data_IF_706327370081
#
_entry.id   IF_706327370081
#
_cell.length_a   1.000
_cell.length_b   1.000
_cell.length_c   1.000
_cell.angle_alpha   90.00
_cell.angle_beta   90.00
_cell.angle_gamma   90.00
#
_symmetry.space_group_name_H-M   'P 1'
#
loop_
_entity.id
_entity.type
_entity.pdbx_description
1 polymer ?
#
# COMPACT_ATOMS: atom_id res chain seq x y z
N UNK A 1 -79.45 41.70 -42.66
CA UNK A 1 -79.68 43.02 -43.10
C UNK A 1 -79.10 44.35 -42.53
N UNK A 2 -77.89 44.44 -43.32
CA UNK A 2 -77.46 45.14 -44.79
C UNK A 2 -78.84 46.51 -45.20
N UNK A 3 -77.93 47.49 -45.66
CA UNK A 3 -79.05 48.69 -46.46
C UNK A 3 -78.77 50.25 -45.06
N UNK A 4 -78.18 50.60 -45.88
CA UNK A 4 -77.34 51.48 -46.68
C UNK A 4 -77.90 53.02 -46.31
N UNK A 5 -76.93 53.90 -45.54
CA UNK A 5 -76.13 54.49 -45.89
C UNK A 5 -76.94 56.44 -46.15
N UNK A 6 -76.22 57.91 -45.82
CA UNK A 6 -75.85 58.55 -44.86
C UNK A 6 -76.04 59.83 -44.71
N UNK A 7 -76.17 60.92 -44.05
CA UNK A 7 -75.92 61.92 -44.06
C UNK A 7 -73.90 62.48 -42.75
N UNK A 8 -73.34 62.47 -43.57
CA UNK A 8 -72.14 63.28 -43.29
C UNK A 8 -72.46 64.07 -42.92
N UNK A 9 -71.61 64.48 -41.54
CA UNK A 9 -69.98 64.78 -41.20
C UNK A 9 -69.37 65.57 -40.36
N UNK A 10 -70.37 66.59 -40.43
CA UNK A 10 -69.46 68.23 -39.69
C UNK A 10 -70.21 68.51 -38.72
N UNK A 11 -71.51 68.40 -38.52
CA UNK A 11 -72.43 69.02 -37.11
C UNK A 11 -71.70 68.28 -36.02
N UNK A 12 -71.80 66.69 -36.04
CA UNK A 12 -71.66 66.23 -35.09
C UNK A 12 -70.52 65.94 -34.06
N UNK A 13 -69.21 66.93 -34.99
CA UNK A 13 -67.45 67.01 -34.31
C UNK A 13 -67.55 68.08 -33.65
N UNK A 14 -68.04 69.33 -33.52
CA UNK A 14 -67.74 70.30 -32.63
C UNK A 14 -68.43 70.52 -31.58
N UNK A 15 -69.80 70.25 -31.49
CA UNK A 15 -70.72 70.36 -30.18
C UNK A 15 -70.65 68.89 -29.39
N UNK A 16 -69.84 67.83 -29.66
CA UNK A 16 -69.69 66.44 -28.74
C UNK A 16 -68.70 66.57 -28.24
N UNK A 17 -67.66 67.36 -28.88
CA UNK A 17 -66.34 67.07 -28.11
C UNK A 17 -66.02 68.57 -26.86
N UNK A 18 -66.39 69.56 -26.91
CA UNK A 18 -66.31 70.46 -26.08
C UNK A 18 -67.00 70.28 -25.05
N UNK A 19 -68.68 70.51 -25.40
CA UNK A 19 -69.65 70.40 -24.08
C UNK A 19 -70.03 69.03 -23.47
N UNK A 20 -69.91 67.84 -23.37
CA UNK A 20 -69.96 67.12 -22.64
C UNK A 20 -71.45 66.70 -22.09
N UNK A 21 -72.00 66.04 -21.46
CA UNK A 21 -73.51 65.56 -21.21
C UNK A 21 -74.27 67.26 -20.67
N UNK A 22 -73.42 68.25 -20.34
CA UNK A 22 -73.86 69.35 -19.42
C UNK A 22 -74.56 70.17 -20.82
N UNK A 23 -74.29 69.66 -22.43
CA UNK A 23 -74.65 70.33 -23.36
C UNK A 23 -76.21 70.40 -24.10
N UNK A 24 -76.45 69.33 -23.29
CA UNK A 24 -78.24 68.65 -23.74
C UNK A 24 -79.01 69.58 -22.89
N UNK A 25 -78.80 70.68 -22.10
CA UNK A 25 -79.45 71.67 -21.91
C UNK A 25 -79.48 72.81 -22.50
N UNK A 26 -78.39 73.02 -23.28
CA UNK A 26 -78.19 74.17 -24.07
C UNK A 26 -79.38 74.61 -24.91
N UNK A 27 -80.36 74.51 -24.95
CA UNK A 27 -81.39 75.01 -26.13
C UNK A 27 -81.03 76.67 -26.15
N UNK A 28 -80.64 76.54 -27.86
CA UNK A 28 -80.45 77.68 -28.69
C UNK A 28 -81.66 77.98 -28.76
N UNK A 29 -82.01 78.97 -28.46
CA UNK A 29 -83.04 80.25 -28.95
C UNK A 29 -82.83 81.30 -29.64
N UNK A 30 -82.53 81.10 -30.57
CA UNK A 30 -81.84 82.35 -31.82
C UNK A 30 -83.18 83.22 -31.92
N UNK A 31 -83.36 84.44 -31.28
CA UNK A 31 -84.06 85.36 -31.60
C UNK A 31 -83.36 86.74 -30.81
N UNK A 32 -82.86 87.03 -31.59
CA UNK A 32 -82.25 88.40 -31.89
C UNK A 32 -81.38 89.39 -30.99
N UNK A 33 -81.23 89.23 -29.90
CA UNK A 33 -79.90 89.71 -29.16
C UNK A 33 -79.67 89.21 -27.58
N UNK A 34 -78.21 89.00 -27.38
CA UNK A 34 -77.50 89.94 -26.34
C UNK A 34 -77.56 89.13 -24.62
N UNK A 35 -77.07 88.23 -24.70
CA UNK A 35 -76.32 87.83 -23.41
C UNK A 35 -77.02 88.33 -22.05
N UNK A 36 -77.25 87.39 -21.17
CA UNK A 36 -76.94 87.30 -19.80
C UNK A 36 -77.53 88.35 -18.82
N UNK A 37 -78.75 87.93 -18.18
CA UNK A 37 -79.41 88.28 -17.15
C UNK A 37 -80.21 87.45 -15.93
N UNK A 38 -79.52 86.81 -15.40
CA UNK A 38 -80.19 85.88 -14.14
C UNK A 38 -81.36 85.10 -13.75
N UNK A 39 -81.33 83.52 -13.14
CA UNK A 39 -82.58 83.39 -12.15
C UNK A 39 -81.89 82.45 -11.31
N UNK A 40 -81.94 82.35 -9.54
CA UNK A 40 -80.93 82.00 -8.84
C UNK A 40 -81.21 80.46 -8.07
N UNK A 41 -80.47 80.01 -7.80
CA UNK A 41 -80.72 78.89 -6.40
C UNK A 41 -79.92 77.50 -6.63
N UNK A 42 -78.54 78.25 -5.76
CA UNK A 42 -77.41 76.39 -5.58
C UNK A 42 -78.47 75.53 -4.87
N UNK A 43 -78.67 74.53 -5.19
CA UNK A 43 -79.37 73.03 -3.99
C UNK A 43 -78.49 72.47 -3.37
N UNK A 44 -77.31 72.23 -4.00
CA UNK A 44 -76.23 71.27 -2.67
C UNK A 44 -74.88 72.20 -3.23
N UNK A 45 -74.53 71.57 -1.47
CA UNK A 45 -72.70 71.78 -1.21
C UNK A 45 -72.52 70.79 -0.39
N UNK A 46 -71.51 70.29 -1.03
CA UNK A 46 -70.20 69.11 -0.73
C UNK A 46 -69.44 69.48 0.19
N UNK A 47 -68.88 69.35 1.66
CA UNK A 47 -67.68 69.60 2.80
C UNK A 47 -68.45 69.62 4.15
N UNK A 48 -67.46 70.33 4.65
CA UNK A 48 -67.84 70.43 6.34
C UNK A 48 -68.36 71.65 6.51
N UNK A 49 -69.35 71.51 7.13
CA UNK A 49 -70.42 73.17 6.87
C UNK A 49 -69.85 72.79 8.84
N UNK A 50 -69.44 74.64 9.11
CA UNK A 50 -69.18 75.18 10.28
C UNK A 50 -70.45 75.78 10.87
N UNK A 51 -71.40 76.29 10.86
CA UNK A 51 -72.55 76.46 11.18
C UNK A 51 -73.69 76.61 10.23
N UNK A 52 -75.09 76.34 11.04
CA UNK A 52 -76.63 76.58 10.00
C UNK A 52 -77.28 77.58 11.15
N UNK A 53 -77.58 78.36 10.24
CA UNK A 53 -78.71 79.61 10.89
C UNK A 53 -79.88 79.37 10.29
N UNK A 54 -80.80 78.00 10.70
CA UNK A 54 -81.99 78.10 10.86
C UNK A 54 -82.76 76.29 10.35
N UNK A 55 -83.74 76.18 10.32
CA UNK A 55 -84.13 75.03 10.17
C UNK A 55 -83.54 73.90 9.06
N UNK A 56 -83.56 72.47 9.34
CA UNK A 56 -82.76 71.54 8.53
C UNK A 56 -84.46 70.66 7.85
N UNK A 57 -84.32 70.72 6.68
CA UNK A 57 -85.79 69.90 6.17
C UNK A 57 -85.67 68.58 5.68
N UNK A 58 -84.56 67.87 6.69
CA UNK A 58 -84.33 66.52 6.55
C UNK A 58 -83.21 65.91 7.47
N UNK A 59 -83.14 64.65 7.56
CA UNK A 59 -82.41 63.97 8.36
C UNK A 59 -80.88 64.90 8.55
N UNK A 60 -80.37 64.96 9.79
CA UNK A 60 -78.98 65.07 10.12
C UNK A 60 -78.49 63.35 9.95
N UNK A 61 -77.60 63.16 9.66
CA UNK A 61 -76.93 62.06 9.23
C UNK A 61 -75.71 62.37 10.25
N UNK A 62 -75.43 62.00 11.77
CA UNK A 62 -74.45 62.13 12.13
C UNK A 62 -74.40 62.88 13.80
N UNK A 63 -73.53 63.05 14.32
CA UNK A 63 -73.58 63.22 15.94
C UNK A 63 -73.88 64.88 16.01
N UNK A 64 -74.94 65.00 16.78
CA UNK A 64 -75.33 66.39 17.19
C UNK A 64 -75.25 66.63 19.03
N UNK A 65 -73.98 67.67 18.63
CA UNK A 65 -73.35 68.25 20.29
C UNK A 65 -74.36 68.37 20.94
N UNK A 66 -75.05 69.74 20.74
CA UNK A 66 -76.31 70.08 22.03
C UNK A 66 -77.12 70.97 20.66
N UNK A 67 -78.53 70.37 21.71
CA UNK A 67 -80.01 70.90 21.05
C UNK A 67 -80.61 72.08 21.84
N UNK A 68 -80.11 73.65 21.71
CA UNK A 68 -80.96 74.52 22.55
C UNK A 68 -81.84 75.39 21.46
N UNK A 69 -82.85 74.42 21.72
CA UNK A 69 -84.31 75.13 21.23
C UNK A 69 -85.33 74.27 21.20
N UNK A 70 -86.70 74.63 21.13
CA UNK A 70 -88.06 73.65 22.00
C UNK A 70 -88.81 73.20 20.87
N UNK A 71 -89.18 72.27 20.66
CA UNK A 71 -89.74 71.12 19.96
C UNK A 71 -91.37 71.46 20.11
N UNK A 72 -91.48 72.15 18.62
CA UNK A 72 -93.06 72.32 18.64
C UNK A 72 -93.74 73.01 19.93
N UNK A 73 -94.14 73.94 19.93
CA UNK A 73 -94.33 75.04 20.56
C UNK A 73 -96.17 75.66 20.47
N UNK A 74 -96.63 74.27 20.67
CA UNK A 74 -98.14 74.28 20.73
C UNK A 74 -99.11 74.06 22.03
N UNK A 75 -98.92 74.79 22.95
CA UNK A 75 -99.71 74.23 23.92
C UNK A 75 -99.91 73.03 24.97
N UNK A 76 -99.09 72.65 25.50
CA UNK A 76 -98.69 72.08 26.84
C UNK A 76 -98.94 70.10 26.82
N UNK A 77 -97.59 70.05 26.54
CA UNK A 77 -96.77 69.12 27.65
C UNK A 77 -95.40 69.34 27.55
N UNK A 78 -94.85 69.15 28.49
CA UNK A 78 -93.71 69.17 28.83
C UNK A 78 -92.79 68.21 29.83
N UNK A 79 -91.86 67.77 29.77
CA UNK A 79 -91.51 66.75 29.35
C UNK A 79 -90.63 67.25 30.53
N UNK A 80 -89.85 66.86 32.15
CA UNK A 80 -88.95 65.99 32.02
C UNK A 80 -89.17 64.92 32.62
N UNK A 81 -90.21 64.67 33.71
CA UNK A 81 -90.44 63.08 34.33
C UNK A 81 -91.58 62.65 34.98
N UNK A 82 -92.62 63.36 34.49
CA UNK A 82 -93.79 62.90 35.64
C UNK A 82 -95.44 62.04 34.45
N UNK A 83 -94.38 62.52 32.96
CA UNK A 83 -95.31 62.28 31.97
C UNK A 83 -95.80 60.48 31.81
N UNK A 84 -93.96 60.03 32.00
CA UNK A 84 -93.76 58.28 32.11
C UNK A 84 -94.71 57.68 33.09
N UNK A 85 -95.44 58.05 34.09
CA UNK A 85 -96.07 57.54 35.03
C UNK A 85 -97.41 57.23 34.53
N UNK A 86 -98.02 58.03 34.03
CA UNK A 86 -99.52 57.19 33.28
C UNK A 86 -99.80 56.31 32.43
N UNK A 87 -98.22 56.29 31.71
CA UNK A 87 -98.29 55.38 30.93
C UNK A 87 -98.11 53.92 30.78
N UNK A 88 -97.00 53.69 31.68
CA UNK A 88 -96.66 52.43 32.57
C UNK A 88 -98.25 51.96 33.22
N UNK A 89 -98.56 53.08 34.15
CA UNK A 89 -99.87 52.56 34.58
C UNK A 89 -100.74 51.35 34.06
N UNK A 90 -101.02 51.64 32.39
CA UNK A 90 -101.79 51.05 31.35
C UNK A 90 -100.96 49.86 31.14
N UNK A 91 -99.88 49.84 30.80
CA UNK A 91 -99.06 48.56 30.37
C UNK A 91 -98.99 47.72 31.61
N UNK A 92 -98.35 48.08 32.99
CA UNK A 92 -99.25 47.12 33.91
C UNK A 92 -100.09 46.46 34.47
N UNK A 93 -101.55 46.73 34.02
CA UNK A 93 -102.76 46.41 33.74
C UNK A 93 -103.25 45.31 32.54
N UNK A 94 -102.57 45.69 31.33
CA UNK A 94 -102.26 44.80 30.43
C UNK A 94 -101.91 43.68 31.05
N UNK A 95 -100.14 44.00 31.40
CA UNK A 95 -99.37 42.44 32.01
C UNK A 95 -99.79 41.74 33.00
N UNK A 96 -100.78 42.46 33.92
CA UNK A 96 -101.21 41.39 35.26
C UNK A 96 -102.54 40.77 34.03
N UNK A 97 -103.24 41.29 33.49
CA UNK A 97 -104.32 40.80 32.56
C UNK A 97 -103.68 39.78 31.16
N UNK A 98 -102.72 39.54 31.34
CA UNK A 98 -102.03 38.40 30.37
C UNK A 98 -101.70 37.40 31.28
N UNK A 99 -101.12 37.67 32.23
CA UNK A 99 -100.52 36.37 33.42
C UNK A 99 -101.71 36.08 33.94
N UNK A 100 -102.96 36.60 34.09
CA UNK A 100 -104.14 36.00 34.36
C UNK A 100 -104.64 34.56 33.56
N UNK A 101 -104.40 35.05 32.26
CA UNK A 101 -104.93 34.63 30.89
C UNK A 101 -103.89 33.59 30.76
N UNK A 102 -102.86 33.50 30.93
CA UNK A 102 -101.91 32.61 31.07
C UNK A 102 -101.69 31.44 31.73
N UNK A 103 -101.97 31.65 32.95
CA UNK A 103 -101.64 30.82 34.26
C UNK A 103 -102.48 29.86 34.67
N UNK A 104 -103.90 30.70 34.69
CA UNK A 104 -105.11 29.87 34.92
C UNK A 104 -105.07 29.93 36.42
N UNK A 105 -106.05 28.59 36.94
CA UNK A 105 -106.81 29.26 38.15
C UNK A 105 -105.99 29.31 39.54
N UNK A 106 -104.66 28.30 39.24
CA UNK A 106 -103.13 28.91 40.34
C UNK A 106 -102.87 30.40 40.17
N UNK A 107 -103.49 31.37 39.75
CA UNK A 107 -102.74 32.43 39.48
C UNK A 107 -103.96 32.94 39.88
N UNK A 108 -104.97 32.85 40.42
CA UNK A 108 -106.70 32.88 41.20
C UNK A 108 -106.11 33.36 43.08
N UNK A 109 -105.01 32.71 43.07
CA UNK A 109 -104.74 32.75 44.73
C UNK A 109 -103.73 34.10 44.89
N UNK A 110 -103.46 34.92 44.17
CA UNK A 110 -102.38 35.82 44.72
C UNK A 110 -103.28 37.11 45.10
N UNK A 111 -104.27 37.04 46.24
CA UNK A 111 -105.06 38.21 46.74
C UNK A 111 -104.17 38.54 47.96
N UNK A 112 -103.99 39.93 47.78
CA UNK A 112 -103.28 40.93 48.68
C UNK A 112 -104.71 40.84 49.96
N UNK A 113 -103.76 40.12 51.20
CA UNK A 113 -104.43 40.65 52.38
C UNK A 113 -103.94 41.92 53.36
N UNK A 114 -104.39 42.64 52.68
CA UNK A 114 -103.92 43.79 54.02
C UNK A 114 -103.72 43.57 55.51
N UNK A 115 -102.52 43.92 55.93
CA UNK A 115 -102.38 43.82 57.35
C UNK A 115 -100.83 43.29 57.59
N UNK A 116 -100.43 43.77 58.00
CA UNK A 116 -98.73 44.18 58.87
C UNK A 116 -98.34 42.90 58.99
N UNK A 117 -96.79 41.85 58.18
CA UNK A 117 -95.99 41.47 58.55
C UNK A 117 -96.28 39.74 58.00
N UNK A 118 -96.07 39.46 56.77
CA UNK A 118 -94.89 38.96 55.96
C UNK A 118 -94.98 38.69 54.37
N UNK A 119 -93.91 39.33 54.18
CA UNK A 119 -93.70 39.17 52.23
C UNK A 119 -92.89 38.48 51.94
N UNK A 120 -93.22 37.08 52.51
CA UNK A 120 -92.37 35.72 52.68
C UNK A 120 -92.42 34.67 51.49
N UNK A 121 -94.13 34.67 50.68
CA UNK A 121 -94.29 34.17 49.94
C UNK A 121 -94.04 34.03 48.08
N UNK A 122 -93.45 35.20 47.69
CA UNK A 122 -92.39 35.45 46.68
C UNK A 122 -90.72 34.42 47.44
N UNK A 123 -90.68 34.50 47.85
CA UNK A 123 -89.23 33.80 48.31
C UNK A 123 -89.38 32.35 48.49
N UNK A 124 -90.54 31.78 48.69
CA UNK A 124 -90.67 29.97 48.69
C UNK A 124 -90.54 29.33 46.77
N UNK A 125 -91.11 30.36 46.06
CA UNK A 125 -90.89 29.79 44.61
C UNK A 125 -89.33 30.01 44.36
N UNK A 126 -88.96 31.44 44.62
CA UNK A 126 -87.47 31.08 44.32
C UNK A 126 -86.54 29.81 45.05
N UNK A 127 -86.47 29.62 46.23
CA UNK A 127 -85.92 29.15 46.84
C UNK A 127 -86.17 27.04 46.29
N UNK A 128 -87.45 27.36 45.89
CA UNK A 128 -87.77 25.75 45.61
C UNK A 128 -87.03 26.01 44.25
N UNK A 129 -86.90 27.02 42.95
CA UNK A 129 -86.08 26.69 41.89
C UNK A 129 -84.26 27.05 42.23
N UNK A 130 -84.09 27.59 42.87
CA UNK A 130 -82.73 27.45 43.56
C UNK A 130 -82.67 26.10 44.37
N UNK A 131 -83.34 25.61 45.28
CA UNK A 131 -83.47 24.32 45.33
C UNK A 131 -83.13 23.12 44.30
N UNK A 132 -83.94 23.40 43.40
CA UNK A 132 -83.93 22.33 41.72
C UNK A 132 -82.20 23.09 41.34
N UNK A 133 -81.75 24.15 40.58
CA UNK A 133 -80.87 24.10 40.92
C UNK A 133 -79.43 23.98 40.96
N UNK A 134 -79.71 23.47 42.47
CA UNK A 134 -78.59 22.80 43.63
C UNK A 134 -78.75 21.11 43.42
N UNK A 135 -80.03 20.99 43.31
CA UNK A 135 -80.14 19.50 43.38
C UNK A 135 -79.49 19.00 41.90
N UNK A 136 -79.47 19.83 41.44
CA UNK A 136 -79.05 19.48 39.78
C UNK A 136 -77.50 19.91 39.59
N UNK A 137 -77.16 20.56 39.94
CA UNK A 137 -75.57 21.37 40.25
C UNK A 137 -74.92 21.03 40.81
N UNK A 138 -75.39 20.58 41.71
CA UNK A 138 -74.23 19.95 43.41
C UNK A 138 -74.33 18.26 43.23
N UNK A 139 -73.10 18.12 43.40
CA UNK A 139 -72.84 16.47 43.81
C UNK A 139 -72.31 16.37 45.02
N UNK A 140 -72.40 17.21 46.10
CA UNK A 140 -72.31 16.81 47.35
C UNK A 140 -72.97 16.20 48.68
N UNK A 141 -72.16 15.72 49.00
CA UNK A 141 -73.13 15.00 50.06
C UNK A 141 -74.28 15.34 51.10
N UNK A 142 -74.15 16.65 51.50
CA UNK A 142 -74.91 17.89 52.16
C UNK A 142 -76.22 18.06 51.45
N UNK A 143 -76.35 18.15 50.55
CA UNK A 143 -76.87 18.63 49.50
C UNK A 143 -78.59 17.76 49.68
N UNK A 144 -78.30 16.51 49.85
CA UNK A 144 -79.36 16.04 50.27
C UNK A 144 -80.59 15.78 51.41
N UNK A 145 -79.55 16.57 52.43
CA UNK A 145 -80.13 16.71 53.74
C UNK A 145 -80.71 18.53 54.07
N UNK A 146 -79.63 18.94 53.57
CA UNK A 146 -80.24 20.45 53.49
C UNK A 146 -81.39 21.01 52.50
N UNK A 147 -81.71 20.02 51.21
CA UNK A 147 -82.94 20.34 50.58
C UNK A 147 -83.58 19.13 50.38
N UNK A 148 -83.48 18.28 51.57
CA UNK A 148 -84.74 16.97 51.44
C UNK A 148 -86.08 17.68 51.43
N UNK A 149 -87.02 18.51 51.87
CA UNK A 149 -88.22 19.07 51.24
C UNK A 149 -88.50 19.26 50.33
N UNK A 150 -87.51 19.82 49.25
CA UNK A 150 -87.47 19.68 47.73
C UNK A 150 -87.05 18.47 46.55
N UNK A 151 -86.68 17.92 47.70
CA UNK A 151 -86.33 16.23 47.01
C UNK A 151 -87.19 15.97 46.88
N UNK A 152 -88.64 15.71 48.07
CA UNK A 152 -89.31 15.70 48.43
C UNK A 152 -90.68 15.83 47.30
N UNK A 153 -90.40 16.86 46.97
CA UNK A 153 -91.61 17.37 45.98
C UNK A 153 -91.06 17.00 44.27
N UNK A 154 -90.02 17.09 44.10
CA UNK A 154 -89.35 16.33 42.84
C UNK A 154 -90.25 14.36 42.71
N UNK A 155 -89.93 13.87 44.00
CA UNK A 155 -90.19 13.07 43.94
C UNK A 155 -91.99 12.18 43.70
N UNK A 156 -92.84 13.36 44.10
CA UNK A 156 -93.87 13.24 44.73
C UNK A 156 -94.61 13.73 42.52
N UNK A 157 -93.93 14.02 41.92
CA UNK A 157 -94.66 14.77 40.44
C UNK A 157 -94.82 13.02 39.84
N UNK A 158 -95.19 12.49 39.43
CA UNK A 158 -95.87 11.30 38.83
C UNK A 158 -96.29 11.56 37.15
N UNK A 159 -95.07 11.95 36.57
CA UNK A 159 -95.25 11.93 34.78
C UNK A 159 -95.59 10.59 34.36
N UNK A 160 -96.69 9.89 34.33
CA UNK A 160 -97.10 8.61 33.82
C UNK A 160 -96.45 8.03 32.01
N UNK A 161 -95.17 7.49 32.18
CA UNK A 161 -94.46 7.19 30.79
C UNK A 161 -93.84 6.28 31.61
N UNK A 162 -94.12 4.87 31.13
CA UNK A 162 -93.23 3.69 31.33
C UNK A 162 -91.88 3.33 31.43
N UNK A 163 -91.59 3.34 32.26
CA UNK A 163 -90.00 2.75 32.46
C UNK A 163 -89.71 2.66 34.32
N UNK A 164 -89.36 1.23 34.21
CA UNK A 164 -88.99 0.55 35.54
C UNK A 164 -89.33 0.77 36.66
N UNK A 165 -90.18 1.20 37.66
CA UNK A 165 -90.05 1.97 39.39
C UNK A 165 -89.76 0.67 40.26
N UNK A 166 -88.09 0.86 40.12
CA UNK A 166 -87.42 0.27 41.17
C UNK A 166 -87.19 1.54 41.98
N UNK A 167 -87.24 0.48 43.17
CA UNK A 167 -87.29 1.26 44.53
C UNK A 167 -85.81 2.07 44.98
N UNK A 168 -84.73 2.24 44.17
CA UNK A 168 -83.75 2.34 44.62
C UNK A 168 -83.76 4.32 44.13
N UNK A 169 -83.59 4.74 45.62
CA UNK A 169 -83.44 5.95 45.64
C UNK A 169 -81.99 6.60 45.24
N UNK A 170 -82.33 7.48 44.13
CA UNK A 170 -81.32 8.24 43.28
C UNK A 170 -79.86 8.98 43.81
N UNK A 171 -79.94 8.72 45.03
CA UNK A 171 -79.01 8.93 45.82
C UNK A 171 -77.60 7.39 45.93
N UNK A 172 -78.43 5.88 45.96
CA UNK A 172 -77.47 5.04 45.54
C UNK A 172 -77.35 5.29 44.06
N UNK A 173 -77.53 5.55 43.07
CA UNK A 173 -76.99 5.98 41.94
C UNK A 173 -75.77 6.51 41.65
N UNK A 174 -75.86 8.11 42.68
CA UNK A 174 -74.94 8.51 43.10
C UNK A 174 -74.11 7.69 43.44
N UNK A 175 -74.01 6.93 44.59
CA UNK A 175 -72.82 6.19 45.31
C UNK A 175 -72.38 5.16 44.04
N UNK A 176 -72.79 4.34 42.84
CA UNK A 176 -72.76 3.80 41.71
C UNK A 176 -71.68 4.78 40.28
N UNK A 177 -72.00 6.05 40.71
CA UNK A 177 -71.10 7.03 39.57
C UNK A 177 -70.13 7.99 40.79
N UNK A 178 -69.78 7.40 41.75
CA UNK A 178 -68.50 7.48 43.06
C UNK A 178 -67.90 6.54 42.59
N UNK A 179 -68.62 5.32 42.00
CA UNK A 179 -67.15 3.96 41.76
C UNK A 179 -66.58 4.32 41.06
N UNK A 180 -66.66 4.54 39.53
CA UNK A 180 -65.80 5.22 38.81
C UNK A 180 -64.75 6.59 39.26
N UNK A 181 -65.53 7.75 40.44
CA UNK A 181 -64.57 8.51 41.20
C UNK A 181 -63.97 7.88 42.07
N UNK A 182 -63.84 6.84 42.89
CA UNK A 182 -63.57 5.42 43.49
C UNK A 182 -62.50 4.79 43.03
N UNK A 183 -62.56 4.22 41.55
CA UNK A 183 -61.54 3.52 41.17
C UNK A 183 -60.57 4.81 40.21
N UNK A 184 -60.58 5.87 40.05
CA UNK A 184 -60.16 7.13 39.87
C UNK A 184 -59.26 7.49 41.32
N UNK A 185 -59.61 7.36 42.21
CA UNK A 185 -59.26 7.78 43.80
C UNK A 185 -57.97 6.52 44.23
N UNK A 186 -58.38 5.22 43.66
CA UNK A 186 -57.82 4.09 44.34
C UNK A 186 -56.82 3.91 43.19
N UNK A 187 -56.26 4.80 41.46
CA UNK A 187 -55.74 5.14 40.52
C UNK A 187 -54.59 6.08 41.47
N UNK A 188 -55.16 6.96 42.15
CA UNK A 188 -54.43 8.23 42.69
C UNK A 188 -54.05 8.19 43.77
N UNK A 189 -54.37 7.35 44.23
CA UNK A 189 -54.19 7.94 46.61
C UNK A 189 -53.71 6.81 47.05
N UNK A 190 -53.86 5.48 46.26
CA UNK A 190 -52.90 4.28 47.05
C UNK A 190 -51.94 4.44 46.11
N UNK A 191 -50.75 4.44 46.98
CA UNK A 191 -49.27 4.74 46.94
C UNK A 191 -48.49 3.68 46.04
N UNK A 192 -48.92 3.23 45.06
CA UNK A 192 -48.28 2.15 44.32
C UNK A 192 -48.86 2.29 42.99
N UNK A 193 -48.33 3.46 41.95
CA UNK A 193 -47.96 3.71 40.54
C UNK A 193 -46.88 2.85 40.10
N UNK A 194 -46.23 2.38 41.05
CA UNK A 194 -45.19 1.21 40.73
C UNK A 194 -45.95 0.30 40.35
N UNK A 195 -46.71 -0.31 40.96
CA UNK A 195 -47.39 -1.77 40.75
C UNK A 195 -48.71 -1.43 39.29
N UNK A 196 -49.01 -0.51 39.77
CA UNK A 196 -49.61 0.23 38.47
C UNK A 196 -48.99 0.49 37.06
N UNK A 197 -47.39 0.30 37.07
CA UNK A 197 -46.49 1.11 35.75
C UNK A 197 -45.79 -0.48 36.17
N UNK A 198 -45.70 -1.19 36.87
CA UNK A 198 -45.57 -2.78 36.17
C UNK A 198 -45.94 -3.31 36.16
N UNK A 199 -47.32 -3.54 36.30
CA UNK A 199 -49.02 -4.50 35.56
C UNK A 199 -48.90 -3.52 34.56
N UNK A 200 -48.86 -2.24 33.97
CA UNK A 200 -48.87 -1.87 32.74
C UNK A 200 -47.61 -2.39 31.57
N UNK A 201 -46.92 -2.48 32.70
CA UNK A 201 -45.20 -2.92 31.81
C UNK A 201 -45.30 -4.11 31.43
N UNK A 202 -45.63 -4.98 32.41
CA UNK A 202 -46.18 -6.58 32.25
C UNK A 202 -47.36 -6.75 31.24
N UNK A 203 -48.25 -5.47 30.77
CA UNK A 203 -49.46 -6.12 30.03
C UNK A 203 -49.06 -5.26 28.70
N UNK A 204 -47.74 -4.23 28.50
CA UNK A 204 -47.35 -3.65 27.56
C UNK A 204 -46.36 -4.65 27.29
N UNK A 205 -45.22 -5.79 27.88
CA UNK A 205 -44.32 -6.60 27.45
C UNK A 205 -45.68 -7.85 26.97
N UNK A 206 -46.81 -7.90 27.78
CA UNK A 206 -47.68 -9.42 27.26
C UNK A 206 -48.08 -8.93 25.90
N UNK A 207 -48.33 -7.54 25.57
CA UNK A 207 -48.81 -7.50 24.79
C UNK A 207 -47.79 -6.88 23.22
N UNK A 208 -46.50 -6.31 23.66
CA UNK A 208 -45.70 -6.71 23.24
C UNK A 208 -45.41 -8.33 22.22
N UNK A 209 -45.36 -9.05 23.27
CA UNK A 209 -45.42 -10.48 23.02
C UNK A 209 -45.90 -11.45 22.86
N UNK A 210 -47.81 -11.09 22.95
CA UNK A 210 -48.50 -11.40 22.51
C UNK A 210 -49.13 -10.99 20.66
N UNK A 211 -48.64 -9.87 20.20
CA UNK A 211 -48.69 -9.57 19.04
C UNK A 211 -47.76 -10.21 17.41
N UNK A 212 -47.64 -11.44 18.77
CA UNK A 212 -47.44 -12.99 17.47
C UNK A 212 -46.26 -13.01 16.63
N UNK A 213 -45.48 -11.92 16.66
CA UNK A 213 -43.79 -12.17 16.10
C UNK A 213 -42.67 -11.86 16.75
N UNK A 214 -42.38 -11.82 17.80
CA UNK A 214 -41.04 -11.87 18.36
C UNK A 214 -40.07 -12.68 17.65
N UNK A 215 -40.82 -13.83 17.09
CA UNK A 215 -39.95 -14.83 16.34
C UNK A 215 -39.22 -14.20 14.87
N UNK A 216 -40.08 -13.93 14.29
CA UNK A 216 -39.66 -13.05 12.83
C UNK A 216 -39.59 -11.65 13.24
N UNK A 217 -39.69 -10.84 14.66
CA UNK A 217 -38.85 -9.60 14.56
C UNK A 217 -37.07 -10.22 15.13
N UNK A 218 -37.20 -11.48 15.86
CA UNK A 218 -35.72 -11.89 15.86
C UNK A 218 -35.42 -12.39 14.79
N UNK A 219 -36.00 -12.82 13.81
CA UNK A 219 -35.18 -13.29 13.01
C UNK A 219 -35.18 -12.66 11.52
N UNK A 220 -36.19 -11.43 11.38
CA UNK A 220 -35.54 -10.53 10.90
C UNK A 220 -34.58 -9.76 11.44
N UNK A 221 -34.63 -8.97 12.87
CA UNK A 221 -33.00 -8.52 13.44
C UNK A 221 -31.97 -9.51 13.00
N UNK A 222 -31.83 -11.28 12.85
CA UNK A 222 -31.36 -11.91 12.55
C UNK A 222 -30.98 -11.61 11.28
N UNK A 223 -31.66 -11.67 10.08
CA UNK A 223 -31.61 -11.37 8.95
C UNK A 223 -30.77 -10.06 8.78
N UNK A 224 -30.89 -9.22 9.08
CA UNK A 224 -30.49 -7.56 9.21
C UNK A 224 -29.30 -7.70 9.61
N UNK A 225 -29.19 -8.22 10.93
CA UNK A 225 -27.75 -8.74 11.56
C UNK A 225 -26.94 -9.92 10.83
N UNK A 226 -27.08 -10.52 9.77
CA UNK A 226 -26.34 -11.09 8.91
C UNK A 226 -26.16 -10.68 7.44
N UNK A 227 -27.36 -9.66 6.76
CA UNK A 227 -27.00 -8.99 5.90
C UNK A 227 -25.95 -8.01 5.87
N UNK A 228 -25.91 -7.13 6.90
CA UNK A 228 -25.35 -6.15 6.88
C UNK A 228 -23.91 -6.19 6.40
N UNK A 229 -23.12 -6.06 5.63
CA UNK A 229 -21.84 -6.03 4.88
C UNK A 229 -20.60 -6.03 5.91
N UNK A 230 -20.91 -4.89 7.10
CA UNK A 230 -19.77 -4.40 7.70
C UNK A 230 -20.45 -4.33 9.26
N UNK A 231 -19.64 -4.85 10.09
CA UNK A 231 -20.09 -5.33 11.90
C UNK A 231 -18.81 -4.42 12.32
N UNK A 232 -18.98 -3.89 13.28
CA UNK A 232 -18.08 -3.54 14.44
C UNK A 232 -19.04 -4.18 15.70
N UNK A 233 -18.42 -4.76 16.17
CA UNK A 233 -18.79 -5.47 17.42
C UNK A 233 -17.58 -4.51 18.69
N UNK A 234 -18.63 -3.52 19.71
CA UNK A 234 -17.23 -3.06 20.28
C UNK A 234 -16.86 -3.14 21.53
N UNK A 235 -17.40 -4.44 21.92
CA UNK A 235 -16.84 -5.27 23.22
C UNK A 235 -16.33 -6.90 22.52
N UNK A 236 -15.27 -7.10 22.43
CA UNK A 236 -14.93 -8.38 21.85
C UNK A 236 -14.25 -8.96 23.08
N UNK A 237 -15.38 -9.62 23.96
CA UNK A 237 -14.92 -10.37 25.39
C UNK A 237 -15.25 -11.86 24.95
N UNK A 238 -16.40 -12.04 23.74
CA UNK A 238 -16.85 -13.45 23.31
C UNK A 238 -16.23 -13.84 21.90
N UNK A 239 -15.31 -13.23 21.26
CA UNK A 239 -14.43 -14.09 20.20
C UNK A 239 -12.91 -14.32 21.02
N UNK A 240 -12.74 -15.44 21.49
CA UNK A 240 -11.34 -15.83 21.49
C UNK A 240 -10.17 -14.94 20.62
N UNK A 241 -10.30 -14.19 20.23
CA UNK A 241 -9.19 -13.73 18.96
C UNK A 241 -7.86 -13.76 19.66
N UNK A 242 -7.08 -14.61 18.99
CA UNK A 242 -5.22 -15.00 19.14
C UNK A 242 -5.43 -13.33 19.10
N UNK A 243 -4.51 -13.18 20.33
CA UNK A 243 -3.49 -11.82 19.67
C UNK A 243 -2.43 -11.82 19.13
N UNK A 244 -2.07 -10.53 17.85
CA UNK A 244 -0.94 -10.55 16.88
C UNK A 244 0.32 -11.52 17.74
N UNK A 245 0.49 -11.39 19.09
CA UNK A 245 1.98 -11.58 19.53
C UNK A 245 1.25 -13.36 20.18
N UNK A 246 0.03 -13.50 20.52
CA UNK A 246 0.27 -15.01 20.58
C UNK A 246 -0.11 -15.64 19.45
N UNK A 247 -0.34 -15.21 18.13
CA UNK A 247 -0.32 -15.83 16.81
C UNK A 247 1.28 -16.25 16.86
N UNK A 248 2.08 -14.85 16.75
CA UNK A 248 3.33 -15.02 16.11
C UNK A 248 4.34 -15.95 17.32
N UNK A 249 4.14 -16.20 18.07
CA UNK A 249 4.41 -17.29 19.31
C UNK A 249 4.32 -18.37 18.52
N UNK A 250 3.15 -18.70 18.66
CA UNK A 250 2.15 -19.95 18.32
C UNK A 250 3.06 -20.49 16.56
N UNK A 251 3.00 -19.19 15.68
CA UNK A 251 4.39 -19.86 14.74
C UNK A 251 5.37 -20.00 14.01
N UNK A 252 6.36 -18.74 14.94
CA UNK A 252 7.67 -18.89 15.63
C UNK A 252 7.96 -20.13 16.14
N UNK A 253 7.47 -20.52 17.53
CA UNK A 253 7.85 -21.57 18.21
C UNK A 253 7.19 -22.90 17.84
N UNK A 254 6.17 -22.70 16.85
CA UNK A 254 6.02 -23.79 16.51
C UNK A 254 6.47 -25.57 16.11
N UNK A 255 6.60 -26.68 16.04
CA UNK A 255 7.75 -27.46 15.97
C UNK A 255 8.00 -27.84 14.66
N UNK A 256 9.46 -27.98 14.18
CA UNK A 256 9.33 -28.04 12.70
C UNK A 256 8.80 -29.85 12.33
N UNK A 257 9.03 -30.21 13.41
CA UNK A 257 8.70 -32.56 13.58
C UNK A 257 7.28 -32.38 13.12
N UNK A 258 6.23 -31.41 13.15
CA UNK A 258 5.29 -31.85 12.40
C UNK A 258 5.11 -31.47 11.11
N UNK A 259 6.23 -30.96 10.30
CA UNK A 259 6.26 -30.52 9.10
C UNK A 259 7.36 -31.21 8.18
N UNK A 260 7.80 -32.48 8.40
CA UNK A 260 8.55 -33.36 7.46
C UNK A 260 7.67 -33.79 6.06
N UNK A 261 6.49 -33.47 5.97
CA UNK A 261 6.00 -34.10 4.64
C UNK A 261 6.38 -33.59 3.54
N UNK A 262 6.59 -34.18 2.36
CA UNK A 262 7.51 -33.89 0.88
C UNK A 262 6.65 -32.25 0.53
N UNK A 263 6.99 -31.34 0.73
CA UNK A 263 6.55 -30.04 -0.52
C UNK A 263 6.21 -29.35 0.71
N UNK A 264 6.65 -29.11 2.59
CA UNK A 264 6.71 -28.37 3.09
C UNK A 264 7.80 -27.48 3.16
N UNK A 265 7.53 -26.55 3.67
CA UNK A 265 8.70 -25.58 4.62
C UNK A 265 10.05 -26.51 5.79
N UNK A 266 8.93 -26.75 6.49
CA UNK A 266 9.85 -27.50 7.55
C UNK A 266 10.56 -29.08 6.67
N UNK A 267 10.13 -29.76 6.05
CA UNK A 267 10.85 -30.73 5.40
C UNK A 267 12.27 -29.87 4.47
N UNK A 268 12.08 -29.14 3.99
CA UNK A 268 13.23 -27.90 2.84
C UNK A 268 14.44 -27.90 3.94
N UNK A 269 13.90 -27.40 5.39
CA UNK A 269 14.59 -27.32 6.62
C UNK A 269 15.07 -28.35 7.21
N UNK A 270 15.26 -29.66 6.75
CA UNK A 270 15.15 -30.33 7.58
C UNK A 270 16.44 -31.13 6.54
N UNK A 271 15.91 -31.23 5.13
CA UNK A 271 16.45 -31.24 4.08
C UNK A 271 17.97 -30.59 4.05
N UNK A 272 18.26 -29.80 4.31
CA UNK A 272 19.19 -28.43 4.39
C UNK A 272 20.18 -28.62 5.87
N UNK A 273 19.44 -29.24 6.85
CA UNK A 273 20.39 -29.37 8.00
C UNK A 273 20.72 -30.95 7.85
N UNK A 274 20.35 -32.10 7.03
CA UNK A 274 21.04 -32.95 6.72
C UNK A 274 21.96 -32.81 5.88
N UNK A 275 22.08 -32.19 4.84
CA UNK A 275 22.92 -31.97 3.75
C UNK A 275 24.05 -31.15 4.39
N UNK A 276 23.89 -29.94 4.96
CA UNK A 276 24.56 -29.67 5.99
C UNK A 276 25.62 -30.30 7.45
N UNK A 277 25.05 -31.14 7.45
CA UNK A 277 26.01 -32.16 8.12
C UNK A 277 26.72 -33.34 7.43
N UNK A 278 26.10 -33.60 6.40
CA UNK A 278 26.88 -34.24 5.30
C UNK A 278 28.31 -33.22 5.19
N UNK A 279 28.35 -31.78 4.54
CA UNK A 279 28.58 -31.28 4.42
C UNK A 279 30.22 -31.38 5.31
N UNK A 280 29.42 -31.00 6.79
CA UNK A 280 30.61 -31.10 7.85
C UNK A 280 31.31 -32.37 7.83
N UNK A 281 30.45 -33.83 7.92
CA UNK A 281 30.92 -34.88 8.18
C UNK A 281 32.26 -35.06 7.12
N UNK A 282 31.98 -34.75 5.75
CA UNK A 282 32.84 -34.86 4.87
C UNK A 282 33.52 -34.16 4.51
N UNK A 283 33.93 -33.09 5.35
CA UNK A 283 35.18 -32.12 5.78
C UNK A 283 36.63 -32.86 5.62
N UNK A 284 36.60 -34.11 5.86
CA UNK A 284 37.89 -35.15 6.38
C UNK A 284 38.18 -35.44 5.08
N UNK A 285 36.80 -35.97 4.44
CA UNK A 285 36.85 -36.86 3.21
C UNK A 285 37.37 -35.75 1.87
N UNK A 286 37.01 -34.73 2.16
CA UNK A 286 37.18 -33.47 1.42
C UNK A 286 39.05 -33.17 1.44
N UNK A 287 39.62 -33.38 2.61
CA UNK A 287 41.36 -33.14 2.78
C UNK A 287 41.69 -34.59 2.16
N UNK A 288 41.19 -36.01 1.35
CA UNK A 288 41.96 -36.81 1.45
C UNK A 288 41.09 -36.95 -0.18
N UNK A 289 40.25 -36.17 -0.76
CA UNK A 289 39.79 -36.47 -1.86
C UNK A 289 40.96 -36.02 -3.21
N UNK A 290 41.59 -37.48 -4.11
CA UNK A 290 42.27 -37.30 -4.99
C UNK A 290 41.55 -36.47 -5.97
N UNK A 291 41.99 -35.20 -6.73
CA UNK A 291 41.79 -34.77 -8.00
C UNK A 291 41.18 -33.03 -7.74
N UNK A 292 41.36 -32.75 -6.42
CA UNK A 292 41.27 -31.54 -5.86
C UNK A 292 42.34 -31.21 -5.53
N UNK A 293 43.33 -30.29 -6.00
CA UNK A 293 44.47 -29.30 -4.90
C UNK A 293 44.16 -29.10 -3.77
N UNK A 294 44.42 -30.32 -2.45
CA UNK A 294 44.29 -29.71 -0.99
C UNK A 294 45.94 -29.24 -0.78
N UNK A 295 46.81 -29.89 -1.39
CA UNK A 295 48.29 -29.04 -1.18
C UNK A 295 48.38 -27.74 -1.75
N UNK A 296 49.28 -26.96 -0.36
CA UNK A 296 49.95 -25.86 -0.92
C UNK A 296 50.18 -25.97 -2.00
N UNK A 297 51.10 -24.68 -2.53
CA UNK A 297 52.19 -24.65 -3.36
C UNK A 297 53.31 -25.25 -3.08
N UNK A 298 53.81 -25.02 -2.00
CA UNK A 298 54.63 -25.97 -1.14
C UNK A 298 55.30 -27.30 -1.21
N UNK A 299 53.65 -27.70 -1.00
CA UNK A 299 53.27 -29.34 -0.72
C UNK A 299 53.70 -29.95 -2.20
N UNK A 300 53.26 -29.44 -2.91
CA UNK A 300 53.14 -30.03 -4.13
C UNK A 300 54.71 -29.54 -4.76
N UNK A 301 55.30 -28.50 -4.86
CA UNK A 301 57.01 -28.17 -4.64
C UNK A 301 57.54 -29.52 -4.34
N UNK A 302 57.59 -29.52 -3.18
CA UNK A 302 58.40 -30.41 -2.11
C UNK A 302 57.83 -32.12 -2.76
N UNK A 303 56.76 -32.29 -2.73
CA UNK A 303 56.70 -34.25 -3.39
C UNK A 303 56.47 -33.99 -4.27
N UNK A 304 57.18 -32.68 -5.83
CA UNK A 304 57.74 -33.18 -6.82
C UNK A 304 59.27 -33.87 -6.99
N UNK A 305 59.64 -32.70 -5.97
CA UNK A 305 61.47 -32.36 -5.77
C UNK A 305 62.04 -33.47 -5.31
N UNK A 306 61.11 -34.61 -3.96
CA UNK A 306 61.70 -35.44 -3.33
C UNK A 306 61.01 -36.46 -3.82
N UNK A 307 59.97 -36.97 -5.20
CA UNK A 307 59.74 -37.94 -5.85
C UNK A 307 60.76 -38.60 -6.29
N UNK A 308 60.92 -40.05 -6.42
CA UNK A 308 62.18 -40.65 -6.52
C UNK A 308 61.72 -41.31 -7.84
N UNK A 309 63.46 -40.68 -8.71
CA UNK A 309 63.98 -40.95 -10.08
C UNK A 309 63.59 -42.26 -10.16
N UNK A 310 63.42 -43.47 -9.68
CA UNK A 310 63.12 -44.32 -9.87
C UNK A 310 62.10 -45.05 -10.93
N UNK A 311 60.76 -44.43 -10.61
CA UNK A 311 59.72 -44.49 -11.31
C UNK A 311 59.40 -43.69 -12.81
N UNK A 312 60.98 -42.66 -12.95
CA UNK A 312 60.22 -42.00 -14.51
C UNK A 312 61.18 -42.49 -15.44
N UNK A 313 61.68 -43.99 -15.68
CA UNK A 313 62.31 -44.32 -16.44
C UNK A 313 62.21 -44.18 -18.06
N UNK A 314 60.82 -44.10 -17.74
CA UNK A 314 60.37 -43.69 -19.55
C UNK A 314 60.59 -42.49 -19.94
N UNK A 315 60.86 -42.95 -21.57
CA UNK A 315 61.53 -41.63 -22.09
C UNK A 315 60.61 -40.43 -22.09
N UNK A 316 61.29 -39.62 -22.37
CA UNK A 316 60.33 -38.29 -22.27
C UNK A 316 60.18 -37.32 -20.43
N UNK A 317 60.06 -38.17 -20.02
CA UNK A 317 60.07 -37.70 -18.46
C UNK A 317 61.65 -37.12 -18.16
N UNK A 318 61.23 -36.45 -16.89
CA UNK A 318 62.40 -35.42 -16.14
C UNK A 318 63.61 -36.54 -15.79
N UNK A 319 62.72 -37.69 -15.02
CA UNK A 319 63.21 -38.96 -14.26
C UNK A 319 64.18 -39.34 -15.32
N UNK A 320 63.77 -39.38 -16.56
CA UNK A 320 65.08 -40.51 -17.83
C UNK A 320 66.26 -39.45 -17.94
N UNK A 321 65.57 -37.95 -17.93
CA UNK A 321 66.94 -36.66 -18.52
C UNK A 321 68.33 -37.05 -17.39
N UNK A 322 67.54 -37.10 -16.15
CA UNK A 322 68.63 -36.89 -15.14
C UNK A 322 69.40 -38.55 -14.98
N UNK A 323 68.87 -39.92 -15.20
CA UNK A 323 69.42 -40.90 -15.52
C UNK A 323 70.00 -41.07 -16.59
N UNK A 324 70.07 -40.46 -17.98
CA UNK A 324 70.92 -40.57 -19.02
C UNK A 324 71.76 -39.52 -18.54
N UNK A 325 71.62 -38.34 -18.02
CA UNK A 325 73.05 -37.15 -17.74
C UNK A 325 73.53 -38.44 -16.67
N UNK A 326 73.32 -38.87 -15.44
CA UNK A 326 74.23 -39.58 -14.36
C UNK A 326 75.04 -41.12 -15.40
N UNK A 327 74.00 -41.31 -16.50
CA UNK A 327 75.04 -42.34 -17.00
C UNK A 327 76.23 -42.23 -17.93
N UNK A 328 76.66 -40.91 -18.92
CA UNK A 328 76.94 -40.10 -19.81
C UNK A 328 78.28 -39.41 -18.82
N UNK A 329 77.71 -38.82 -17.84
CA UNK A 329 78.37 -38.59 -16.65
C UNK A 329 79.82 -39.37 -16.20
N UNK A 330 79.18 -40.82 -16.26
CA UNK A 330 79.57 -42.45 -15.78
C UNK A 330 80.85 -42.68 -16.61
N UNK A 331 80.36 -42.39 -17.38
CA UNK A 331 80.86 -43.05 -19.10
C UNK A 331 82.27 -41.97 -19.18
N UNK A 332 81.80 -40.95 -19.12
CA UNK A 332 83.51 -39.66 -19.39
C UNK A 332 84.09 -39.95 -18.08
N UNK A 333 83.62 -40.42 -17.01
CA UNK A 333 84.70 -40.48 -15.76
C UNK A 333 85.12 -41.88 -15.69
N UNK A 334 84.74 -43.24 -16.70
CA UNK A 334 85.50 -44.18 -16.73
C UNK A 334 86.16 -44.28 -18.04
N UNK A 335 86.30 -43.26 -18.90
CA UNK A 335 87.15 -43.03 -19.73
C UNK A 335 88.48 -42.53 -18.82
N UNK A 336 89.89 -43.79 -19.32
CA UNK A 336 90.74 -43.57 -18.45
C UNK A 336 91.87 -42.75 -19.80
N UNK A 337 91.83 -41.13 -19.30
CA UNK A 337 92.00 -40.03 -19.84
C UNK A 337 93.26 -40.08 -19.18
N UNK A 338 93.64 -40.32 -18.08
CA UNK A 338 95.46 -40.59 -17.88
C UNK A 338 96.02 -41.88 -17.66
N UNK A 339 95.24 -43.06 -18.33
CA UNK A 339 96.01 -44.11 -18.98
C UNK A 339 96.08 -44.05 -20.52
N UNK A 340 95.43 -43.02 -21.14
CA UNK A 340 96.09 -42.70 -22.48
C UNK A 340 96.63 -41.45 -22.33
N UNK A 341 97.12 -40.67 -21.75
CA UNK A 341 97.91 -39.83 -21.51
C UNK A 341 99.40 -40.57 -21.03
N UNK A 342 99.65 -41.05 -19.90
CA UNK A 342 100.11 -42.18 -19.45
C UNK A 342 100.90 -43.38 -20.95
N UNK A 343 100.18 -43.83 -21.77
CA UNK A 343 100.43 -44.62 -23.08
C UNK A 343 101.15 -43.58 -23.82
N UNK A 344 101.05 -42.32 -23.53
CA UNK A 344 101.60 -41.47 -24.64
C UNK A 344 102.89 -40.95 -24.20
N UNK A 345 103.19 -41.40 -22.70
CA UNK A 345 104.59 -41.15 -22.22
C UNK A 345 105.64 -42.23 -22.20
N UNK A 346 104.91 -43.43 -22.09
CA UNK A 346 105.48 -44.84 -22.56
C UNK A 346 106.41 -44.82 -23.14
N UNK A 347 106.40 -44.39 -24.83
CA UNK A 347 106.88 -44.23 -25.78
C UNK A 347 108.28 -43.76 -25.75
N UNK A 348 109.29 -45.07 -25.09
CA UNK A 348 110.90 -44.62 -24.94
C UNK A 348 111.50 -44.07 -26.28
N UNK A 349 112.09 -43.26 -26.31
CA UNK A 349 112.90 -42.52 -27.75
C UNK A 349 112.80 -43.96 -28.53
N UNK A 350 113.01 -45.07 -28.42
CA UNK A 350 112.38 -46.38 -29.39
C UNK A 350 110.65 -46.63 -30.06
N UNK A 351 110.24 -46.24 -28.91
CA UNK A 351 109.03 -46.10 -29.09
C UNK A 351 108.68 -44.93 -30.19
N UNK A 352 109.24 -43.72 -29.99
CA UNK A 352 108.77 -42.81 -30.69
C UNK A 352 109.17 -42.82 -32.10
N UNK A 353 110.34 -43.56 -32.19
CA UNK A 353 111.48 -43.90 -33.88
C UNK A 353 110.48 -45.15 -34.10
N UNK A 354 110.09 -45.88 -33.65
CA UNK A 354 108.87 -46.89 -34.59
C UNK A 354 108.15 -46.28 -35.08
N UNK A 355 107.12 -45.32 -33.95
CA UNK A 355 105.80 -44.75 -34.28
C UNK A 355 105.95 -43.72 -35.54
N UNK A 356 107.02 -42.95 -36.04
CA UNK A 356 107.28 -42.19 -37.11
C UNK A 356 108.04 -43.26 -38.30
N UNK A 357 108.12 -44.30 -38.24
CA UNK A 357 108.39 -45.50 -38.96
C UNK A 357 109.73 -45.11 -39.84
N UNK A 358 111.35 -44.67 -38.43
CA UNK A 358 112.53 -44.91 -38.71
C UNK A 358 112.66 -46.05 -38.27
N UNK A 359 112.66 -47.35 -39.16
CA UNK A 359 113.45 -48.54 -39.23
C UNK A 359 114.84 -48.92 -38.55
N UNK A 360 114.93 -48.84 -37.01
CA UNK A 360 115.88 -49.28 -36.29
C UNK A 360 117.31 -49.73 -36.57
N UNK A 361 118.03 -49.17 -36.95
CA UNK A 361 119.49 -48.40 -37.39
C UNK A 361 119.21 -47.11 -37.24
N UNK A 362 120.06 -46.87 -36.30
CA UNK A 362 120.51 -45.58 -35.68
C UNK A 362 120.56 -44.49 -37.03
N UNK A 363 119.96 -43.11 -37.06
CA UNK A 363 120.40 -42.17 -38.20
C UNK A 363 121.93 -42.30 -38.30
N UNK A 364 122.90 -41.92 -37.03
CA UNK A 364 123.90 -42.25 -36.21
C UNK A 364 125.02 -43.66 -37.17
N UNK A 365 124.34 -44.65 -37.31
CA UNK A 365 125.02 -45.50 -37.94
C UNK A 365 125.00 -45.73 -39.56
N UNK A 366 124.02 -44.86 -40.09
CA UNK A 366 124.04 -44.42 -41.56
C UNK A 366 124.61 -43.41 -42.12
N UNK A 367 124.65 -42.21 -40.95
CA UNK A 367 125.79 -41.19 -40.99
C UNK A 367 127.48 -41.21 -41.11
N UNK A 368 127.55 -42.09 -39.78
CA UNK A 368 128.90 -42.86 -39.81
C UNK A 368 129.59 -43.71 -40.70
N UNK A 369 128.52 -44.52 -41.71
CA UNK A 369 129.21 -44.78 -42.84
C UNK A 369 129.58 -43.43 -43.83
N UNK A 370 128.73 -42.26 -43.85
CA UNK A 370 129.36 -40.96 -44.59
C UNK A 370 130.65 -40.20 -44.50
N UNK A 371 130.73 -40.29 -43.23
CA UNK A 371 132.07 -39.44 -42.80
C UNK A 371 133.08 -39.42 -43.35
N UNK A 372 133.40 -38.17 -44.20
CA UNK A 372 134.44 -38.24 -45.32
C UNK A 372 135.84 -37.91 -44.66
N UNK A 373 135.74 -37.68 -43.70
CA UNK A 373 136.29 -36.54 -42.55
C UNK A 373 137.21 -37.88 -41.47
N UNK A 374 136.54 -39.00 -41.51
CA UNK A 374 137.36 -39.88 -40.65
C UNK A 374 138.24 -41.10 -41.91
N UNK A 375 139.48 -41.25 -40.84
CA UNK A 375 140.55 -41.61 -41.64
C UNK A 375 139.93 -43.40 -42.08
N UNK A 376 140.23 -43.83 -43.10
CA UNK A 376 139.71 -44.60 -43.85
C UNK A 376 140.79 -45.71 -43.28
N UNK A 377 140.11 -47.67 -43.01
CA UNK A 377 141.18 -48.35 -42.93
C UNK A 377 141.53 -48.83 -43.92
N UNK A 378 142.97 -48.75 -44.08
CA UNK A 378 143.86 -49.35 -45.30
C UNK A 378 143.90 -50.74 -45.65
N UNK A 379 143.06 -50.92 -47.33
CA UNK A 379 143.00 -52.17 -47.11
C UNK A 379 142.57 -52.09 -48.74
N UNK A 380 142.79 -53.24 -49.54
CA UNK A 380 142.91 -53.19 -51.00
C UNK A 380 142.26 -54.87 -51.25
N UNK A 381 141.30 -54.60 -52.51
CA UNK A 381 140.16 -55.56 -53.43
C UNK A 381 141.34 -56.65 -53.44
N UNK A 382 140.84 -57.79 -53.29
CA UNK A 382 141.46 -59.06 -53.88
C UNK A 382 141.21 -58.92 -55.58
N UNK A 383 142.11 -59.31 -55.92
CA UNK A 383 142.21 -59.50 -57.61
C UNK A 383 141.11 -59.76 -58.43
N UNK A 384 140.28 -58.87 -58.73
CA UNK A 384 138.89 -59.40 -60.01
C UNK A 384 137.52 -58.79 -59.07
N UNK A 385 137.76 -58.32 -57.38
CA UNK A 385 136.61 -58.46 -56.75
C UNK A 385 135.89 -56.57 -57.25
N UNK A 386 134.82 -56.51 -56.85
CA UNK A 386 133.98 -55.14 -56.73
C UNK A 386 135.24 -53.81 -55.70
N UNK A 387 135.41 -54.61 -54.69
CA UNK A 387 135.75 -54.06 -53.80
C UNK A 387 134.46 -52.83 -53.20
N UNK A 388 134.87 -52.30 -51.85
CA UNK A 388 134.53 -51.22 -50.75
C UNK A 388 135.06 -50.15 -51.35
N UNK A 389 134.43 -48.84 -50.70
CA UNK A 389 134.45 -47.69 -51.36
C UNK A 389 135.79 -47.23 -50.61
N UNK A 390 136.14 -47.69 -49.71
CA UNK A 390 138.13 -47.59 -48.76
C UNK A 390 139.06 -48.55 -49.90
N UNK A 391 138.22 -49.70 -50.21
CA UNK A 391 139.53 -50.28 -50.87
C UNK A 391 139.83 -50.11 -52.27
N UNK A 392 139.29 -49.41 -53.03
CA UNK A 392 138.76 -48.51 -53.87
C UNK A 392 140.00 -47.64 -53.91
N UNK A 393 139.68 -46.55 -52.78
CA UNK A 393 140.13 -45.68 -52.89
C UNK A 393 141.67 -45.51 -52.66
N UNK A 394 142.03 -46.28 -51.48
CA UNK A 394 143.11 -46.61 -51.05
C UNK A 394 144.28 -47.53 -53.00
N UNK A 395 143.17 -48.24 -53.45
CA UNK A 395 144.10 -48.52 -54.60
C UNK A 395 144.14 -47.74 -55.57
N UNK A 396 143.48 -46.40 -55.54
CA UNK A 396 143.71 -45.56 -56.75
C UNK A 396 144.89 -44.69 -55.78
N UNK A 397 145.51 -44.65 -54.56
CA UNK A 397 145.64 -43.43 -53.80
C UNK A 397 147.41 -44.55 -54.00
N UNK A 398 147.36 -45.65 -54.22
CA UNK A 398 148.68 -46.46 -54.67
C UNK A 398 148.87 -46.70 -55.79
N UNK A 399 148.45 -46.28 -56.50
CA UNK A 399 148.06 -46.29 -57.79
C UNK A 399 149.20 -44.53 -58.25
N UNK A 400 148.91 -43.81 -58.00
CA UNK A 400 149.05 -42.65 -57.92
C UNK A 400 150.36 -41.98 -57.49
N UNK A 401 150.10 -42.75 -55.91
CA UNK A 401 151.58 -42.70 -55.23
C UNK A 401 152.72 -43.42 -55.14
N UNK A 402 153.55 -43.81 -54.11
CA UNK A 402 154.57 -44.72 -54.62
C UNK A 402 154.73 -45.86 -55.32
N UNK A 403 155.82 -45.94 -56.57
CA UNK A 403 155.43 -47.74 -57.33
C UNK A 403 156.65 -47.28 -57.61
N UNK A 404 157.29 -48.59 -57.80
CA UNK A 404 158.41 -49.24 -58.76
C UNK A 404 157.71 -49.76 -59.53
N UNK A 405 158.79 -49.45 -61.30
CA UNK A 405 158.69 -50.44 -62.08
C UNK A 405 159.70 -50.87 -62.40
N UNK A 406 159.73 -52.16 -62.36
CA UNK A 406 160.86 -53.38 -63.22
C UNK A 406 160.59 -53.99 -64.23
N UNK A 407 161.30 -53.92 -65.81
CA UNK A 407 160.65 -54.23 -66.60
C UNK A 407 159.41 -54.50 -67.12
N UNK A 408 158.45 -55.22 -66.99
CA UNK A 408 157.01 -54.68 -66.97
C UNK A 408 156.28 -54.96 -65.96
N UNK A 409 156.67 -54.99 -64.68
CA UNK A 409 156.39 -55.22 -63.93
C UNK A 409 156.41 -53.83 -62.71
N UNK A 410 154.81 -53.70 -63.16
CA UNK A 410 154.57 -52.16 -61.51
C UNK A 410 154.26 -52.31 -60.47
N UNK A 411 154.91 -52.43 -59.91
CA UNK A 411 154.63 -52.61 -58.26
C UNK A 411 154.09 -51.15 -57.47
N UNK A 412 152.76 -51.22 -56.92
CA UNK A 412 152.46 -49.90 -55.79
C UNK A 412 152.43 -50.35 -54.48
N UNK A 413 153.22 -49.62 -53.48
CA UNK A 413 153.19 -49.57 -52.34
C UNK A 413 151.92 -49.24 -51.65
N UNK A 414 152.06 -50.01 -50.59
CA UNK A 414 150.82 -49.73 -49.67
C UNK A 414 151.40 -47.84 -49.33
N UNK A 415 150.53 -47.36 -48.08
CA UNK A 415 150.96 -46.34 -47.63
C UNK A 415 152.04 -45.93 -46.75
N UNK A 416 152.76 -46.95 -46.21
CA UNK A 416 154.55 -47.23 -45.35
C UNK A 416 155.53 -47.37 -46.31
N UNK A 417 155.22 -47.14 -47.99
CA UNK A 417 156.04 -46.68 -48.74
C UNK A 417 156.73 -48.40 -49.26
N UNK A 418 156.79 -49.18 -48.14
CA UNK A 418 157.63 -50.46 -48.06
C UNK A 418 156.90 -51.57 -48.43
N UNK A 419 155.49 -52.08 -48.55
CA UNK A 419 154.67 -52.80 -48.40
C UNK A 419 154.13 -52.98 -49.95
N UNK A 420 154.14 -54.07 -50.68
CA UNK A 420 153.30 -53.96 -51.76
C UNK A 420 151.69 -54.31 -51.49
N UNK A 421 151.12 -53.44 -52.35
CA UNK A 421 149.77 -53.05 -52.15
C UNK A 421 149.10 -53.94 -53.26
N UNK A 422 149.47 -53.98 -54.23
CA UNK A 422 149.13 -54.30 -55.55
C UNK A 422 150.00 -54.32 -56.50
N UNK A 423 150.31 -55.15 -57.80
CA UNK A 423 151.07 -55.82 -58.80
C UNK A 423 150.11 -55.71 -60.38
N UNK A 424 150.79 -54.96 -61.03
CA UNK A 424 150.23 -54.86 -62.09
C UNK A 424 151.48 -55.21 -63.10
N UNK A 425 150.69 -55.27 -64.74
CA UNK A 425 151.57 -56.16 -65.33
C UNK A 425 151.20 -55.40 -66.58
N UNK A 426 152.44 -54.43 -67.29
CA UNK A 426 152.47 -53.51 -68.44
C UNK A 426 152.57 -53.76 -69.57
N UNK A 427 152.51 -53.80 -70.92
CA UNK A 427 152.56 -54.61 -71.99
C UNK A 427 154.11 -54.58 -72.88
N UNK A 428 154.76 -53.24 -72.29
CA UNK A 428 156.02 -53.45 -72.79
C UNK A 428 157.15 -52.71 -72.13
N UNK A 429 157.87 -53.06 -71.83
CA UNK A 429 159.15 -52.62 -70.59
C UNK A 429 159.80 -51.26 -70.84
N UNK A 430 160.11 -50.28 -72.53
CA UNK A 430 160.33 -49.45 -72.05
C UNK A 430 158.98 -48.03 -73.17
N UNK A 431 157.91 -48.49 -73.92
CA UNK A 431 157.13 -48.15 -74.00
C UNK A 431 155.76 -48.61 -74.06
N UNK A 432 155.20 -49.00 -72.51
CA UNK A 432 154.24 -49.41 -72.23
C UNK A 432 152.86 -48.79 -72.84
N UNK A 433 152.09 -49.22 -73.17
CA UNK A 433 150.69 -48.46 -73.81
C UNK A 433 149.07 -49.50 -73.04
N UNK A 434 149.66 -50.54 -72.45
CA UNK A 434 148.45 -50.92 -71.35
C UNK A 434 148.78 -51.49 -70.63
N UNK A 435 148.08 -51.48 -69.22
CA UNK A 435 148.29 -51.98 -68.14
C UNK A 435 147.32 -52.83 -67.54
N UNK A 436 147.80 -53.97 -66.55
CA UNK A 436 146.49 -55.17 -66.55
C UNK A 436 147.17 -55.36 -64.88
N UNK A 437 146.43 -55.61 -64.28
CA UNK A 437 146.32 -56.06 -63.06
C UNK A 437 146.86 -57.31 -63.26
N UNK A 438 147.93 -57.73 -62.18
CA UNK A 438 148.49 -58.71 -62.47
C UNK A 438 147.76 -59.93 -61.47
N UNK A 439 147.80 -61.05 -62.38
CA UNK A 439 147.17 -62.36 -61.43
C UNK A 439 147.96 -63.09 -60.62
#
# INVERSE_FOLDING_TARGET
YTGNTPQTGDAYAYLGTNLGAAGANATEAGGTGDQFTGIASVGAVSGAVGSVTGNVGGNVVGSVANVTGGINTGAGTITTLDGLDTAQDAQHSTTQTYLTNNLGTAGAAATEAGGTGDHLTALAQADTMEGFFQITLRSDAAIATDRAAILTLINANEGTGAGDYSITTDSQEGQRDTLPAAVEAAILDEGDATALLAAIAAKVEEFLINDGDASATLAAIATAVWGNGTRTLTANTNLNDPTAAAIADAVWDEAKSGHVVAGSFGKSLADVEADTNELQSNQGDWATAVGFSTHSAADVADAVFDEATAGHVTAGTFGKLLADVLADTNELQADDVPALIAALNDLDAAGIRTAIGLATANLDTQLGKADLTAALTEAYRSTGATGSAAELLYEILAHLGEFAISGTTKTAKKLDGSTTAKTYTLDDATNPTSITEAT
#
